data_IF_938454367313
#
_entry.id   IF_938454367313
#
_cell.length_a   1.000
_cell.length_b   1.000
_cell.length_c   1.000
_cell.angle_alpha   90.00
_cell.angle_beta   90.00
_cell.angle_gamma   90.00
#
_symmetry.space_group_name_H-M   'P 1'
#
loop_
_entity.id
_entity.type
_entity.pdbx_description
1 polymer ?
#
# COMPACT_ATOMS: atom_id res chain seq x y z
N UNK A 1 -47.60 7.76 34.73
CA UNK A 1 -46.59 7.06 35.64
C UNK A 1 -46.29 5.80 35.23
N UNK A 2 -44.75 5.89 34.69
CA UNK A 2 -43.76 5.06 34.35
C UNK A 2 -43.85 3.83 35.33
N UNK A 3 -43.82 3.03 35.88
CA UNK A 3 -43.46 2.28 36.70
C UNK A 3 -41.89 1.78 37.11
N UNK A 4 -41.31 2.40 37.66
CA UNK A 4 -40.24 1.95 38.42
C UNK A 4 -39.54 0.66 39.00
N UNK A 5 -40.61 -0.06 38.20
CA UNK A 5 -40.14 -1.78 38.81
C UNK A 5 -38.59 -1.63 38.26
N UNK A 6 -37.24 -0.78 38.70
CA UNK A 6 -36.42 -1.91 39.03
C UNK A 6 -36.25 -3.12 38.27
N UNK A 7 -35.56 -2.97 36.89
CA UNK A 7 -34.78 -3.73 36.63
C UNK A 7 -33.94 -4.29 37.43
N UNK A 8 -33.47 -5.91 37.51
CA UNK A 8 -32.57 -6.08 38.53
C UNK A 8 -31.09 -5.46 37.78
N UNK A 9 -30.29 -4.75 38.94
CA UNK A 9 -28.78 -4.42 38.85
C UNK A 9 -28.04 -5.27 37.93
N UNK A 10 -27.75 -6.47 38.23
CA UNK A 10 -27.46 -7.29 37.63
C UNK A 10 -27.77 -7.82 35.98
N UNK A 11 -29.43 -7.54 35.54
CA UNK A 11 -29.66 -7.81 33.86
C UNK A 11 -29.32 -6.85 33.70
N UNK A 12 -28.85 -5.67 33.85
CA UNK A 12 -28.39 -4.85 33.34
C UNK A 12 -26.76 -4.20 33.72
N UNK A 13 -26.21 -5.22 33.99
CA UNK A 13 -24.61 -5.21 34.00
C UNK A 13 -24.53 -6.17 32.67
N UNK A 14 -25.25 -7.13 32.55
CA UNK A 14 -25.67 -8.76 32.13
C UNK A 14 -25.25 -8.06 30.67
N UNK A 15 -26.59 -7.05 30.21
CA UNK A 15 -26.99 -6.58 29.06
C UNK A 15 -25.58 -6.14 28.84
N UNK A 16 -25.21 -4.94 28.99
CA UNK A 16 -23.94 -4.05 28.66
C UNK A 16 -22.65 -5.32 28.66
N UNK A 17 -22.79 -5.97 29.14
CA UNK A 17 -21.41 -7.17 28.88
C UNK A 17 -21.93 -8.03 27.54
N UNK A 18 -23.04 -7.79 27.34
CA UNK A 18 -23.51 -8.62 25.97
C UNK A 18 -23.26 -7.65 24.79
N UNK A 19 -23.22 -6.29 24.85
CA UNK A 19 -23.28 -5.65 23.73
C UNK A 19 -21.69 -4.80 23.74
N UNK A 20 -20.81 -5.16 24.51
CA UNK A 20 -19.45 -5.23 24.70
C UNK A 20 -19.10 -6.74 23.83
N UNK A 21 -19.67 -7.61 24.12
CA UNK A 21 -19.57 -8.66 23.57
C UNK A 21 -19.46 -8.81 21.65
N UNK A 22 -21.45 -8.38 21.53
CA UNK A 22 -21.37 -8.39 20.17
C UNK A 22 -20.58 -7.14 19.23
N UNK A 23 -20.14 -6.39 19.77
CA UNK A 23 -19.18 -5.48 19.69
C UNK A 23 -17.66 -6.30 18.78
N UNK A 24 -17.32 -6.51 19.95
CA UNK A 24 -16.20 -7.58 19.77
C UNK A 24 -16.01 -8.50 18.74
N UNK A 25 -17.11 -9.43 18.87
CA UNK A 25 -17.26 -10.21 17.86
C UNK A 25 -17.84 -9.39 15.96
N UNK A 26 -18.38 -8.58 15.93
CA UNK A 26 -18.42 -7.58 14.69
C UNK A 26 -17.54 -7.36 14.41
N UNK A 27 -16.45 -6.76 15.32
CA UNK A 27 -15.10 -6.27 14.99
C UNK A 27 -14.06 -7.19 14.13
N UNK A 28 -13.63 -8.36 15.09
CA UNK A 28 -12.63 -9.54 14.99
C UNK A 28 -13.25 -10.11 13.77
N UNK A 29 -14.96 -10.82 13.21
CA UNK A 29 -15.23 -10.87 12.33
C UNK A 29 -14.92 -10.03 10.98
N UNK A 30 -15.17 -8.61 11.37
CA UNK A 30 -14.99 -7.68 9.98
C UNK A 30 -13.40 -8.02 9.38
N UNK A 31 -12.50 -7.36 10.82
CA UNK A 31 -10.91 -7.96 10.77
C UNK A 31 -10.61 -9.07 10.37
N UNK A 32 -10.74 -10.46 10.23
CA UNK A 32 -10.55 -11.71 9.72
C UNK A 32 -10.74 -11.25 8.29
N UNK A 33 -12.06 -10.74 8.31
CA UNK A 33 -12.71 -10.99 6.32
C UNK A 33 -11.84 -9.98 5.73
N UNK A 34 -11.56 -9.14 6.19
CA UNK A 34 -10.26 -7.44 5.75
C UNK A 34 -9.14 -8.49 5.13
N UNK A 35 -8.41 -9.51 6.58
CA UNK A 35 -7.06 -9.40 6.08
C UNK A 35 -7.52 -10.63 5.48
N UNK A 36 -8.50 -11.56 5.24
CA UNK A 36 -8.29 -12.83 4.51
C UNK A 36 -8.63 -12.05 2.70
N UNK A 37 -9.67 -10.98 3.00
CA UNK A 37 -9.47 -11.07 1.21
C UNK A 37 -8.85 -10.15 0.99
N UNK A 38 -8.13 -9.42 1.41
CA UNK A 38 -6.60 -8.49 0.89
C UNK A 38 -5.96 -9.66 0.31
N UNK A 39 -5.27 -10.53 0.83
CA UNK A 39 -4.67 -11.75 0.27
C UNK A 39 -4.71 -12.05 -1.50
N UNK A 40 -6.30 -11.79 -1.30
CA UNK A 40 -6.34 -12.04 -3.25
C UNK A 40 -6.50 -10.93 -4.14
N UNK A 41 -6.81 -9.65 -3.46
CA UNK A 41 -6.61 -8.40 -4.42
C UNK A 41 -5.44 -7.22 -4.41
N UNK A 42 -4.67 -7.00 -5.34
CA UNK A 42 -3.60 -6.31 -4.99
C UNK A 42 -4.42 -4.59 -5.56
N UNK A 43 -4.12 -3.64 -4.97
CA UNK A 43 -4.55 -2.51 -5.03
C UNK A 43 -4.43 -1.67 -6.30
N UNK A 44 -3.15 -2.10 -6.66
CA UNK A 44 -2.45 -1.75 -7.92
C UNK A 44 -3.09 -1.61 -9.30
N UNK A 45 -3.58 -3.13 -9.43
CA UNK A 45 -4.30 -4.00 -10.58
C UNK A 45 -5.88 -3.68 -10.62
N UNK A 46 -6.42 -3.78 -9.53
CA UNK A 46 -7.63 -4.10 -9.79
C UNK A 46 -8.84 -2.97 -8.73
N UNK A 47 -8.51 -1.31 -8.09
CA UNK A 47 -8.18 -0.79 -7.05
C UNK A 47 -10.12 -1.11 -6.26
N UNK A 48 -10.49 -0.46 -7.91
CA UNK A 48 -12.59 -0.32 -7.82
C UNK A 48 -12.96 -1.82 -7.11
N UNK A 49 -12.47 -3.03 -7.84
CA UNK A 49 -12.92 -4.21 -7.83
C UNK A 49 -12.61 -5.16 -6.01
N UNK A 50 -11.43 -4.74 -5.95
CA UNK A 50 -11.24 -4.70 -4.54
C UNK A 50 -12.10 -4.07 -3.28
N UNK A 51 -12.04 -2.65 -3.64
CA UNK A 51 -13.13 -2.19 -2.49
C UNK A 51 -14.76 -2.35 -2.72
N UNK A 52 -15.34 -2.81 -3.61
CA UNK A 52 -16.56 -3.36 -4.35
C UNK A 52 -16.56 -4.64 -3.68
N UNK A 53 -15.73 -5.79 -3.76
CA UNK A 53 -15.79 -6.61 -3.32
C UNK A 53 -15.56 -6.68 -1.39
N UNK A 54 -14.71 -5.90 -1.06
CA UNK A 54 -14.67 -5.39 0.41
C UNK A 54 -15.63 -5.17 1.02
N UNK A 55 -16.55 -4.23 0.75
CA UNK A 55 -17.75 -3.36 0.88
C UNK A 55 -18.88 -4.79 0.97
N UNK A 56 -19.08 -5.58 -0.41
CA UNK A 56 -20.10 -6.35 -0.06
C UNK A 56 -19.98 -7.57 1.04
N UNK A 57 -19.08 -8.01 1.06
CA UNK A 57 -18.33 -9.08 1.71
C UNK A 57 -18.93 -8.78 3.14
N UNK A 58 -17.95 -7.38 3.40
CA UNK A 58 -19.01 -6.62 5.06
C UNK A 58 -19.97 -6.43 5.10
N UNK A 59 -20.46 -5.78 4.09
CA UNK A 59 -22.19 -5.95 4.32
C UNK A 59 -22.83 -7.39 4.46
N UNK A 60 -22.10 -8.27 4.01
CA UNK A 60 -22.96 -10.00 4.18
C UNK A 60 -22.61 -10.38 5.03
N UNK A 61 -21.58 -9.80 5.77
CA UNK A 61 -21.07 -10.92 7.19
C UNK A 61 -22.01 -9.70 8.25
N UNK A 62 -21.84 -8.08 8.20
CA UNK A 62 -22.09 -7.53 9.24
C UNK A 62 -24.13 -7.04 9.43
N UNK A 63 -24.72 -7.37 8.22
CA UNK A 63 -25.96 -7.41 8.46
C UNK A 63 -26.60 -8.85 9.51
N UNK A 64 -26.84 -9.67 8.88
CA UNK A 64 -26.60 -10.83 9.61
C UNK A 64 -26.47 -11.23 10.77
N UNK A 65 -25.19 -10.77 11.29
CA UNK A 65 -24.90 -11.14 12.54
C UNK A 65 -25.16 -10.15 13.70
N UNK A 66 -25.17 -8.62 12.92
CA UNK A 66 -25.62 -7.53 13.65
C UNK A 66 -27.14 -7.96 14.40
N UNK A 67 -27.92 -8.23 12.83
CA UNK A 67 -29.58 -8.57 13.61
C UNK A 67 -29.94 -9.54 14.14
N UNK A 68 -29.14 -10.70 14.26
CA UNK A 68 -29.29 -12.04 15.22
C UNK A 68 -28.74 -11.70 16.48
N UNK A 69 -27.50 -10.98 16.61
CA UNK A 69 -27.38 -10.98 17.81
C UNK A 69 -28.35 -9.79 18.11
N UNK A 70 -28.84 -8.51 17.70
CA UNK A 70 -30.08 -7.73 18.26
C UNK A 70 -31.08 -8.66 18.45
N UNK A 71 -31.45 -9.40 18.07
CA UNK A 71 -32.74 -10.40 18.34
C UNK A 71 -32.32 -10.92 19.31
N UNK A 72 -31.35 -11.70 19.54
CA UNK A 72 -31.19 -12.82 20.78
C UNK A 72 -31.06 -12.03 22.28
N UNK A 73 -30.62 -10.36 21.53
CA UNK A 73 -30.42 -9.51 22.99
C UNK A 73 -31.86 -8.79 23.22
N UNK A 74 -32.98 -8.74 22.19
CA UNK A 74 -34.08 -8.51 22.59
C UNK A 74 -34.85 -9.52 23.86
N UNK A 75 -34.65 -11.33 22.99
CA UNK A 75 -35.09 -12.30 23.50
C UNK A 75 -34.70 -12.69 25.17
N UNK A 76 -33.55 -12.62 25.30
CA UNK A 76 -32.96 -12.11 26.48
C UNK A 76 -33.29 -11.11 27.67
N UNK A 77 -33.03 -9.96 27.43
CA UNK A 77 -33.04 -8.53 28.25
C UNK A 77 -34.29 -8.06 28.37
N UNK A 78 -35.49 -8.11 26.94
CA UNK A 78 -36.76 -7.50 27.23
C UNK A 78 -38.46 -8.22 27.10
N UNK A 79 -39.16 -8.34 28.28
CA UNK A 79 -39.94 -9.50 28.19
C UNK A 79 -40.93 -9.01 27.46
N UNK A 80 -40.61 -8.62 25.64
CA UNK A 80 -41.48 -7.82 24.60
C UNK A 80 -40.94 -8.51 23.40
N UNK A 81 -42.01 -7.66 22.53
CA UNK A 81 -42.20 -8.31 21.14
C UNK A 81 -40.89 -7.43 20.61
N UNK A 82 -40.09 -8.31 19.88
CA UNK A 82 -38.94 -7.76 19.06
C UNK A 82 -39.26 -6.02 18.64
N UNK A 83 -38.92 -5.03 18.73
CA UNK A 83 -38.69 -3.82 17.95
C UNK A 83 -37.72 -3.87 16.57
N UNK A 84 -38.54 -3.74 15.41
CA UNK A 84 -37.85 -3.75 14.09
C UNK A 84 -37.31 -2.65 13.41
N UNK A 85 -37.67 -1.38 14.13
CA UNK A 85 -37.48 -0.14 13.71
C UNK A 85 -36.13 -0.02 14.62
N UNK A 86 -35.72 -0.72 16.08
CA UNK A 86 -34.81 -0.38 16.61
C UNK A 86 -33.69 -1.23 16.04
N UNK A 87 -33.45 -2.28 15.84
CA UNK A 87 -32.28 -3.57 15.37
C UNK A 87 -32.34 -2.89 13.70
N UNK A 88 -33.28 -1.79 12.90
CA UNK A 88 -32.96 -1.92 11.83
C UNK A 88 -32.35 -0.51 11.89
N UNK A 89 -32.62 0.86 12.37
CA UNK A 89 -31.93 1.49 13.17
C UNK A 89 -30.19 1.43 13.44
N UNK A 90 -30.27 0.52 14.38
CA UNK A 90 -29.11 0.19 15.30
C UNK A 90 -28.01 -0.32 14.27
N UNK A 91 -28.77 -1.70 13.29
CA UNK A 91 -27.67 -2.16 12.15
C UNK A 91 -27.79 -1.30 10.91
N UNK A 92 -28.02 0.20 10.93
CA UNK A 92 -27.49 0.87 10.30
C UNK A 92 -26.23 1.55 10.17
N UNK A 93 -26.94 1.98 11.79
CA UNK A 93 -25.26 2.49 12.50
C UNK A 93 -24.15 1.83 12.67
N UNK A 94 -24.42 0.37 13.01
CA UNK A 94 -23.41 -0.09 13.23
C UNK A 94 -22.32 -0.57 12.06
N UNK A 95 -23.23 -0.38 10.42
CA UNK A 95 -22.74 -0.99 9.21
C UNK A 95 -22.18 0.32 9.06
N UNK A 96 -21.97 1.55 9.11
CA UNK A 96 -22.06 2.90 8.71
C UNK A 96 -20.18 2.85 9.85
N UNK A 97 -20.41 2.25 10.77
CA UNK A 97 -19.27 2.46 11.86
C UNK A 97 -18.26 1.30 11.41
N UNK A 98 -18.43 0.17 10.38
CA UNK A 98 -17.60 -0.83 10.27
C UNK A 98 -17.37 -0.52 8.72
N UNK A 99 -18.02 0.04 8.14
CA UNK A 99 -17.70 0.72 6.62
C UNK A 99 -16.62 1.97 6.90
N UNK A 100 -16.68 2.64 7.85
CA UNK A 100 -15.32 3.43 7.91
C UNK A 100 -14.75 3.15 8.72
N UNK A 101 -14.24 2.28 9.54
CA UNK A 101 -13.80 1.34 10.48
C UNK A 101 -12.96 0.89 8.72
N UNK A 102 -12.99 0.29 8.29
CA UNK A 102 -12.40 -0.92 7.21
C UNK A 102 -11.98 0.20 6.40
N UNK A 103 -12.52 1.41 5.74
CA UNK A 103 -11.79 2.23 4.78
C UNK A 103 -10.64 3.07 5.56
N UNK A 104 -10.34 3.93 7.18
CA UNK A 104 -9.76 3.25 7.79
C UNK A 104 -8.31 2.89 7.72
N UNK A 105 -8.79 1.49 7.47
CA UNK A 105 -7.84 0.34 7.90
C UNK A 105 -6.95 0.10 6.47
N UNK A 106 -7.72 0.03 5.12
CA UNK A 106 -7.48 -0.04 3.67
C UNK A 106 -6.97 1.61 3.75
N UNK A 107 -6.96 2.20 3.83
CA UNK A 107 -6.31 3.91 3.68
C UNK A 107 -4.51 4.00 4.45
N UNK A 108 -5.30 3.66 5.62
CA UNK A 108 -3.42 3.03 6.49
C UNK A 108 -2.51 2.11 5.68
N UNK A 109 -3.28 0.98 5.06
CA UNK A 109 -2.40 -0.33 4.64
C UNK A 109 -1.87 0.30 3.14
N UNK A 110 -3.17 0.98 2.30
CA UNK A 110 -2.66 1.78 1.22
C UNK A 110 -1.34 2.75 0.86
N UNK A 111 -1.33 3.69 2.26
CA UNK A 111 -0.01 4.31 2.27
C UNK A 111 1.10 3.51 2.32
N UNK A 112 0.95 2.62 3.47
CA UNK A 112 2.18 2.11 3.78
C UNK A 112 2.74 1.13 2.17
N UNK A 113 1.97 0.52 1.56
CA UNK A 113 2.30 -0.02 0.22
C UNK A 113 2.91 0.88 -0.92
N UNK A 114 2.00 2.24 -0.92
CA UNK A 114 2.36 3.28 -1.76
C UNK A 114 4.35 3.33 -1.31
N UNK A 115 4.21 3.77 0.00
CA UNK A 115 6.09 4.10 0.51
C UNK A 115 6.77 3.05 0.27
N UNK A 116 6.75 2.01 0.19
CA UNK A 116 7.37 0.44 -0.08
C UNK A 116 7.79 0.96 -1.57
N UNK A 117 6.72 1.08 -2.42
CA UNK A 117 6.66 0.50 -4.03
C UNK A 117 7.47 2.05 -4.29
N UNK A 118 7.90 3.20 -3.99
CA UNK A 118 8.37 4.54 -3.87
C UNK A 118 10.09 4.08 -3.60
N UNK A 119 10.00 3.83 -2.44
CA UNK A 119 11.27 3.32 -2.23
C UNK A 119 11.75 2.37 -3.46
N UNK A 120 11.12 1.18 -3.43
CA UNK A 120 11.60 0.35 -4.91
C UNK A 120 11.92 0.92 -6.01
N UNK A 121 11.00 1.79 -6.43
CA UNK A 121 11.32 2.52 -7.69
C UNK A 121 12.14 3.61 -7.60
N UNK A 122 12.71 4.03 -6.69
CA UNK A 122 14.13 5.07 -6.48
C UNK A 122 15.63 4.66 -6.17
N UNK A 123 15.32 3.16 -6.06
CA UNK A 123 16.16 2.20 -6.27
C UNK A 123 16.73 1.62 -7.24
N UNK A 124 16.01 0.98 -7.93
CA UNK A 124 15.50 1.15 -9.59
C UNK A 124 15.77 1.94 -10.47
N UNK A 125 15.29 3.07 -10.38
CA UNK A 125 16.22 4.28 -10.80
C UNK A 125 17.53 4.60 -10.74
N UNK A 126 18.18 4.70 -9.35
CA UNK A 126 19.29 4.24 -9.25
C UNK A 126 20.40 3.37 -9.98
N UNK A 127 19.85 2.16 -9.78
CA UNK A 127 20.37 0.85 -10.15
C UNK A 127 20.83 1.12 -11.79
N UNK A 128 19.49 1.89 -12.81
CA UNK A 128 19.36 1.89 -13.89
C UNK A 128 20.58 2.98 -14.42
N UNK A 129 20.42 3.84 -13.87
CA UNK A 129 21.69 5.28 -13.79
C UNK A 129 22.89 4.53 -13.46
N UNK A 130 23.21 4.23 -12.69
CA UNK A 130 24.47 2.96 -12.38
C UNK A 130 24.57 2.02 -14.04
N UNK A 131 24.24 1.24 -14.03
CA UNK A 131 24.04 1.02 -15.17
C UNK A 131 24.70 1.69 -16.33
N UNK A 132 23.69 2.50 -16.92
CA UNK A 132 24.00 3.71 -17.63
C UNK A 132 25.25 4.22 -18.17
N UNK A 133 25.54 4.63 -16.40
CA UNK A 133 27.00 5.35 -16.28
C UNK A 133 28.10 4.33 -16.55
N UNK A 134 27.86 2.87 -15.61
CA UNK A 134 28.75 1.92 -16.35
C UNK A 134 29.07 1.24 -18.10
N UNK A 135 27.70 1.45 -18.70
CA UNK A 135 27.67 1.67 -19.98
C UNK A 135 28.78 2.52 -21.08
N UNK A 136 28.27 3.80 -20.77
CA UNK A 136 29.32 4.61 -21.00
C UNK A 136 30.62 5.01 -20.55
N UNK A 137 30.65 4.29 -19.43
CA UNK A 137 32.33 4.31 -19.04
C UNK A 137 33.09 3.11 -19.72
N UNK A 138 32.69 2.28 -19.95
CA UNK A 138 32.56 0.93 -21.13
C UNK A 138 32.80 1.00 -22.78
N UNK A 139 32.10 2.70 -23.13
CA UNK A 139 32.18 2.52 -24.13
C UNK A 139 33.96 3.40 -24.33
N UNK A 140 34.23 3.85 -23.40
CA UNK A 140 36.09 4.32 -23.58
C UNK A 140 36.58 3.47 -23.56
N UNK A 141 36.92 2.53 -24.18
CA UNK A 141 37.74 1.50 -24.43
C UNK A 141 39.24 1.86 -23.60
N UNK A 142 39.57 1.46 -22.44
CA UNK A 142 41.50 1.88 -22.24
C UNK A 142 42.15 1.42 -23.11
N UNK A 143 41.91 0.24 -23.84
CA UNK A 143 43.54 -0.05 -25.14
C UNK A 143 43.11 0.63 -26.20
N UNK A 144 42.02 1.90 -26.66
CA UNK A 144 42.35 2.84 -27.57
C UNK A 144 42.82 4.08 -26.56
N UNK A 145 43.07 4.16 -25.12
CA UNK A 145 43.25 5.47 -24.80
C UNK A 145 44.91 4.84 -25.04
N UNK A 146 45.19 3.86 -23.95
CA UNK A 146 46.22 3.27 -24.36
C UNK A 146 47.62 2.75 -25.68
N UNK A 147 46.80 2.61 -26.66
CA UNK A 147 47.36 3.11 -28.37
C UNK A 147 47.31 4.43 -28.50
N UNK A 148 46.70 5.44 -28.64
CA UNK A 148 46.36 6.47 -28.58
C UNK A 148 47.85 6.95 -27.90
N UNK A 149 48.38 6.74 -26.53
CA UNK A 149 49.47 7.49 -25.92
C UNK A 149 50.56 6.89 -26.51
N UNK A 150 50.97 5.71 -26.93
CA UNK A 150 52.09 4.63 -27.99
C UNK A 150 51.80 5.38 -29.00
N UNK A 151 51.04 5.30 -29.74
CA UNK A 151 51.07 6.31 -31.36
C UNK A 151 51.65 7.79 -31.28
N UNK A 152 51.21 8.32 -30.28
CA UNK A 152 51.60 9.58 -29.59
C UNK A 152 53.02 9.70 -29.35
N UNK A 153 53.50 9.10 -28.90
CA UNK A 153 55.10 9.17 -27.84
C UNK A 153 55.95 8.61 -29.27
N UNK A 154 55.27 7.52 -30.18
CA UNK A 154 56.26 7.27 -30.97
C UNK A 154 56.23 8.40 -32.60
N UNK A 155 55.20 9.29 -32.33
CA UNK A 155 55.13 10.50 -32.96
C UNK A 155 56.13 11.46 -32.73
N UNK A 156 56.04 11.76 -31.46
CA UNK A 156 57.02 12.42 -30.55
C UNK A 156 58.31 12.42 -31.35
N UNK A 157 58.69 11.26 -31.33
CA UNK A 157 59.88 11.07 -31.48
C UNK A 157 60.62 10.83 -33.10
N UNK A 158 59.75 10.85 -33.86
CA UNK A 158 59.92 10.68 -35.30
C UNK A 158 59.25 11.84 -35.77
N UNK A 159 58.40 12.52 -35.81
CA UNK A 159 57.24 13.50 -36.61
C UNK A 159 56.58 14.36 -35.69
N UNK A 160 57.67 15.41 -34.91
CA UNK A 160 56.76 16.24 -34.01
C UNK A 160 55.89 17.44 -34.09
N UNK A 161 55.95 17.59 -35.65
CA UNK A 161 54.61 18.11 -36.18
C UNK A 161 53.09 17.09 -36.38
N UNK A 162 53.30 16.23 -36.81
CA UNK A 162 52.09 15.14 -36.72
C UNK A 162 51.74 14.78 -35.49
N UNK A 163 52.63 14.22 -34.07
CA UNK A 163 52.15 14.16 -32.60
C UNK A 163 51.70 15.48 -32.60
N UNK A 164 51.89 16.38 -32.49
CA UNK A 164 50.85 18.32 -32.14
C UNK A 164 49.62 18.08 -33.03
N UNK A 165 49.54 17.72 -34.21
CA UNK A 165 48.25 17.44 -34.63
C UNK A 165 47.69 16.01 -33.96
N UNK A 166 48.01 15.01 -33.72
CA UNK A 166 47.24 14.13 -33.33
C UNK A 166 46.83 14.38 -32.12
N UNK A 167 47.43 15.07 -31.29
CA UNK A 167 46.97 15.25 -29.86
C UNK A 167 45.85 16.49 -29.66
N UNK A 168 45.87 17.15 -30.82
CA UNK A 168 44.37 17.88 -30.98
C UNK A 168 43.33 17.43 -31.40
N UNK A 169 43.92 16.47 -32.25
CA UNK A 169 42.35 15.31 -32.77
C UNK A 169 42.04 14.62 -31.53
N UNK A 170 42.95 14.02 -30.87
CA UNK A 170 42.63 13.41 -29.59
C UNK A 170 41.75 14.00 -28.93
N UNK A 171 42.36 15.18 -28.11
CA UNK A 171 41.29 16.09 -27.31
C UNK A 171 39.83 16.38 -27.84
N UNK A 172 40.19 16.43 -28.91
CA UNK A 172 38.63 16.87 -29.97
C UNK A 172 37.48 15.95 -29.56
N UNK A 173 37.78 14.60 -29.97
CA UNK A 173 37.54 13.14 -29.80
C UNK A 173 36.85 12.93 -28.19
N UNK A 174 38.10 13.43 -27.42
CA UNK A 174 37.69 13.46 -25.60
C UNK A 174 36.60 14.50 -25.46
N UNK A 175 36.59 15.87 -25.83
CA UNK A 175 35.24 16.88 -26.04
C UNK A 175 34.52 16.58 -26.39
N UNK A 176 33.89 15.44 -27.83
CA UNK A 176 32.78 15.33 -28.23
C UNK A 176 32.25 14.25 -27.15
N UNK A 177 33.19 13.18 -26.68
CA UNK A 177 32.38 12.22 -25.36
C UNK A 177 32.39 12.51 -24.35
N UNK A 178 32.61 13.88 -23.92
CA UNK A 178 32.11 14.60 -22.74
C UNK A 178 31.11 15.31 -22.85
N UNK A 179 30.93 15.68 -24.19
CA UNK A 179 29.90 16.79 -24.11
C UNK A 179 28.31 15.97 -24.90
N UNK A 180 28.79 14.91 -25.42
CA UNK A 180 27.29 14.46 -25.50
C UNK A 180 26.55 13.55 -24.40
N UNK A 181 26.94 14.86 -23.49
CA UNK A 181 25.73 14.28 -21.53
C UNK A 181 24.68 15.19 -22.29
#
# INVERSE_FOLDING_TARGET
>A
MVDHTTFPHWKVKLSYLYTIGLSLLIWEGNRYLLFTLRSYFNWFNQPMRKVIVLILAASFFTIPVSVLLLITWYQLFQDGKVRWDVVTESTLIIMISVLFIVHVYETVFLVKESESEMVKNAQLEQAKAEAELEALRNQIDPHFIFNSLNTLSHLIEEKPQKARQFNDNLADVYRYILQSK
#
